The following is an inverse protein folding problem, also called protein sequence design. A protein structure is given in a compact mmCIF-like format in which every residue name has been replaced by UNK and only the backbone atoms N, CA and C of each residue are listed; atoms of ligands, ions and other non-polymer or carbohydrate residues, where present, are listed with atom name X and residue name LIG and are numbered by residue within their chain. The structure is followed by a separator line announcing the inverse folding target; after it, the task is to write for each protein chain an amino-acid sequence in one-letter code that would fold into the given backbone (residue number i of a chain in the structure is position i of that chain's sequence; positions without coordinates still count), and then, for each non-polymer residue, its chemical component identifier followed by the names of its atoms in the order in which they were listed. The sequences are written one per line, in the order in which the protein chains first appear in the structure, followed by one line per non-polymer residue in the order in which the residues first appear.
data_IF_733379813240
#
_entry.id   IF_733379813240
#
_cell.length_a   1.000
_cell.length_b   1.000
_cell.length_c   1.000
_cell.angle_alpha   90.00
_cell.angle_beta   90.00
_cell.angle_gamma   90.00
#
_symmetry.space_group_name_H-M   'P 1'
#
loop_
_entity.id
_entity.type
_entity.pdbx_description
1 polymer ?
#
# COMPACT_ATOMS: atom_id res chain seq x y z
N UNK A 1 -6.42 -33.27 22.10
CA UNK A 1 -5.44 -33.30 21.95
C UNK A 1 -5.73 -31.52 20.56
N UNK A 2 -5.46 -30.29 21.76
CA UNK A 2 -5.96 -28.97 20.97
C UNK A 2 -5.08 -28.92 20.37
N UNK A 3 -5.65 -28.45 18.93
CA UNK A 3 -4.17 -27.96 17.85
C UNK A 3 -4.12 -26.46 18.48
N UNK A 4 -3.01 -26.30 18.82
CA UNK A 4 -2.36 -25.07 19.24
C UNK A 4 -2.28 -24.12 17.79
N UNK A 5 -3.69 -23.86 17.94
CA UNK A 5 -3.70 -22.66 16.60
C UNK A 5 -2.42 -21.61 16.64
N UNK A 6 -0.87 -21.51 16.32
CA UNK A 6 -0.32 -20.90 16.43
C UNK A 6 -1.02 -19.82 15.59
N UNK A 7 -1.25 -19.06 16.21
CA UNK A 7 -1.89 -17.48 15.74
C UNK A 7 -0.60 -17.07 15.00
N UNK A 8 -0.74 -17.03 13.43
CA UNK A 8 0.07 -16.90 12.46
C UNK A 8 0.28 -14.70 12.88
N UNK A 9 1.19 -14.36 14.11
CA UNK A 9 1.36 -13.03 13.55
C UNK A 9 2.23 -12.10 12.49
N UNK A 10 1.25 -11.88 11.83
CA UNK A 10 1.54 -10.87 10.23
C UNK A 10 3.04 -10.52 11.06
N UNK A 11 4.16 -11.36 10.50
CA UNK A 11 5.81 -10.62 11.01
C UNK A 11 6.90 -9.67 10.09
N UNK A 12 7.10 -8.96 10.88
CA UNK A 12 7.98 -8.09 9.93
C UNK A 12 9.03 -7.99 9.12
N UNK A 13 8.96 -9.62 9.12
CA UNK A 13 9.95 -9.82 7.81
C UNK A 13 9.15 -10.40 6.47
N UNK A 14 7.90 -10.30 6.38
CA UNK A 14 6.57 -10.75 5.49
C UNK A 14 6.29 -9.26 5.51
N UNK A 15 6.07 -8.58 5.61
CA UNK A 15 6.22 -6.80 5.76
C UNK A 15 7.40 -6.08 4.36
N UNK A 16 8.95 -6.44 5.47
CA UNK A 16 9.79 -6.23 4.76
C UNK A 16 9.95 -6.60 3.36
N UNK A 17 9.53 -8.19 3.06
CA UNK A 17 9.52 -8.71 1.93
C UNK A 17 8.79 -8.22 1.09
N UNK A 18 7.60 -7.29 1.16
CA UNK A 18 6.25 -6.72 0.16
C UNK A 18 6.93 -5.28 0.18
N UNK A 19 7.88 -5.02 1.54
CA UNK A 19 8.47 -3.38 0.74
C UNK A 19 9.31 -3.30 0.29
N UNK A 20 10.21 -4.60 -0.08
CA UNK A 20 11.39 -4.81 -1.51
C UNK A 20 10.69 -4.98 -2.78
N UNK A 21 9.47 -5.33 -2.79
CA UNK A 21 8.83 -5.68 -3.96
C UNK A 21 8.49 -4.56 -4.15
N UNK A 22 7.40 -3.60 -3.64
CA UNK A 22 7.59 -2.22 -3.70
C UNK A 22 8.26 -1.45 -4.13
N UNK A 23 9.58 -1.55 -3.36
CA UNK A 23 10.66 -0.53 -4.44
C UNK A 23 11.24 -0.95 -5.18
N UNK A 24 11.58 -2.19 -5.64
CA UNK A 24 11.79 -2.80 -6.99
C UNK A 24 10.67 -2.32 -7.96
N UNK A 25 9.37 -1.89 -7.55
CA UNK A 25 8.26 -1.72 -8.46
C UNK A 25 7.81 -2.93 -9.26
N UNK A 26 7.95 -4.28 -8.51
CA UNK A 26 7.25 -5.29 -9.09
C UNK A 26 6.32 -5.30 -8.16
N UNK A 27 5.34 -4.96 -9.33
CA UNK A 27 3.73 -4.64 -8.63
C UNK A 27 3.32 -5.91 -9.17
N UNK A 28 3.77 -7.36 -10.00
CA UNK A 28 3.00 -8.77 -9.84
C UNK A 28 3.26 -9.40 -7.97
N UNK A 29 4.58 -8.92 -7.77
CA UNK A 29 4.84 -10.26 -6.05
C UNK A 29 4.17 -8.66 -5.48
N UNK A 30 4.20 -7.72 -5.80
CA UNK A 30 2.89 -6.43 -4.59
C UNK A 30 1.76 -7.14 -4.72
N UNK A 31 1.21 -7.09 -5.69
CA UNK A 31 -0.20 -7.21 -5.61
C UNK A 31 -0.62 -9.31 -5.17
N UNK A 32 0.70 -10.06 -5.09
CA UNK A 32 0.45 -11.12 -4.54
C UNK A 32 0.17 -11.26 -3.18
N UNK A 33 0.50 -10.39 -2.56
CA UNK A 33 0.13 -10.03 -0.99
C UNK A 33 -1.43 -9.44 -0.73
N UNK A 34 -1.79 -9.42 -1.96
CA UNK A 34 -3.16 -9.13 -1.54
C UNK A 34 -4.25 -10.03 -2.15
N UNK A 35 -5.44 -9.93 -1.35
CA UNK A 35 -6.58 -10.82 -1.84
C UNK A 35 -7.62 -10.18 -2.71
N UNK A 36 -8.45 -11.02 -3.43
CA UNK A 36 -9.27 -9.85 -4.85
C UNK A 36 -9.90 -8.71 -4.36
N UNK A 37 -10.34 -9.29 -2.93
CA UNK A 37 -11.03 -7.76 -2.65
C UNK A 37 -10.33 -6.90 -1.96
N UNK A 38 -10.08 -5.80 -2.00
CA UNK A 38 -8.92 -4.94 -0.95
C UNK A 38 -9.61 -3.49 -1.11
N UNK A 39 -8.97 -3.00 0.15
CA UNK A 39 -9.50 -1.62 -0.04
C UNK A 39 -7.86 -0.81 0.39
N UNK A 40 -7.38 0.14 -0.45
CA UNK A 40 -6.27 0.80 -0.19
C UNK A 40 -6.60 2.22 -0.04
N UNK A 41 -6.13 2.76 1.05
CA UNK A 41 -6.83 4.22 1.50
C UNK A 41 -5.32 5.22 1.86
N UNK A 42 -4.65 5.77 0.81
CA UNK A 42 -3.90 6.73 0.92
C UNK A 42 -3.80 8.34 0.27
N UNK A 43 -3.24 9.01 1.21
CA UNK A 43 -3.36 10.40 0.71
C UNK A 43 -4.56 10.98 -0.22
N UNK A 44 -6.06 10.89 0.39
CA UNK A 44 -7.49 11.30 0.09
C UNK A 44 -7.96 10.12 -0.65
N UNK A 45 -7.09 9.55 -1.59
CA UNK A 45 -7.60 8.08 -2.70
C UNK A 45 -8.36 7.29 -1.74
N UNK A 46 -9.43 6.40 -2.29
CA UNK A 46 -9.41 4.84 -2.27
C UNK A 46 -9.22 4.05 -3.47
N UNK A 47 -8.83 3.12 -2.98
CA UNK A 47 -8.33 2.20 -4.66
C UNK A 47 -8.71 0.90 -4.19
N UNK A 48 -9.93 0.36 -4.58
CA UNK A 48 -10.78 -1.31 -4.00
C UNK A 48 -10.38 -2.59 -5.29
N UNK A 49 -9.76 -2.39 -6.09
CA UNK A 49 -9.03 -3.59 -6.94
C UNK A 49 -7.70 -3.62 -7.25
N UNK A 50 -7.30 -4.54 -7.57
CA UNK A 50 -6.12 -4.65 -7.79
C UNK A 50 -5.08 -4.12 -8.88
N UNK A 51 -6.35 -3.80 -9.99
CA UNK A 51 -5.89 -3.63 -11.25
C UNK A 51 -6.03 -1.96 -11.10
N UNK A 52 -6.89 -1.41 -9.89
CA UNK A 52 -6.46 -0.05 -9.67
C UNK A 52 -5.48 0.46 -8.80
N UNK A 53 -5.08 -0.44 -7.92
CA UNK A 53 -3.44 0.10 -7.18
C UNK A 53 -2.39 -0.44 -8.63
N UNK A 54 -2.23 -1.07 -9.07
CA UNK A 54 -1.30 -1.46 -10.58
C UNK A 54 -1.33 0.09 -11.48
N UNK A 55 -2.78 0.33 -11.50
CA UNK A 55 -2.62 1.74 -12.20
C UNK A 55 -1.97 2.58 -11.83
N UNK A 56 -2.73 2.83 -10.60
CA UNK A 56 -1.84 4.33 -10.27
C UNK A 56 -0.36 3.94 -9.78
N UNK A 57 0.10 3.17 -9.20
CA UNK A 57 1.16 3.04 -8.93
C UNK A 57 2.47 3.12 -10.24
N UNK A 58 1.78 2.20 -11.27
CA UNK A 58 2.70 2.84 -12.42
C UNK A 58 2.63 3.99 -12.97
N UNK A 59 1.36 4.35 -12.90
CA UNK A 59 1.42 5.93 -13.42
C UNK A 59 2.14 6.86 -11.70
N UNK A 60 2.03 6.65 -11.32
CA UNK A 60 2.63 7.67 -9.55
C UNK A 60 3.99 7.31 -9.98
N UNK A 61 4.70 5.99 -10.07
CA UNK A 61 6.35 6.13 -9.93
C UNK A 61 6.73 6.18 -11.56
N UNK A 62 5.85 6.40 -12.59
CA UNK A 62 6.24 7.15 -13.86
C UNK A 62 6.59 8.58 -14.04
N UNK A 63 6.67 9.03 -12.20
CA UNK A 63 6.56 10.69 -12.27
C UNK A 63 7.84 10.80 -10.94
N UNK A 64 7.28 9.89 -10.15
CA UNK A 64 8.18 10.18 -8.69
C UNK A 64 8.88 8.92 -8.32
N UNK A 65 10.11 9.40 -7.81
CA UNK A 65 10.91 8.08 -7.08
C UNK A 65 10.23 7.96 -5.71
N UNK A 66 9.66 7.16 -4.99
CA UNK A 66 9.18 7.39 -3.11
C UNK A 66 10.20 6.37 -2.83
N UNK A 67 10.59 6.48 -1.73
CA UNK A 67 11.09 5.90 -0.47
C UNK A 67 10.62 6.12 0.73
N UNK A 68 10.22 4.91 1.24
CA UNK A 68 9.63 4.14 2.46
C UNK A 68 10.26 3.63 3.51
N UNK A 69 10.60 4.21 4.40
CA UNK A 69 11.28 3.24 6.00
C UNK A 69 10.38 3.81 6.99
N UNK A 70 10.07 2.74 7.32
CA UNK A 70 9.52 1.61 8.51
C UNK A 70 10.42 2.44 9.79
N UNK A 71 9.66 3.28 10.85
CA UNK A 71 10.14 3.68 11.71
C UNK A 71 9.86 3.15 12.97
N UNK A 72 8.21 2.39 13.01
CA UNK A 72 7.63 2.02 13.97
C UNK A 72 7.18 0.76 13.49
N UNK A 73 6.74 -0.48 13.99
CA UNK A 73 5.78 -1.95 13.30
C UNK A 73 5.31 -2.43 14.69
N UNK A 74 4.10 -2.39 14.20
CA UNK A 74 3.02 -3.43 15.33
C UNK A 74 2.28 -4.18 14.41
N UNK A 75 2.04 -5.75 14.91
CA UNK A 75 1.67 -6.56 14.35
C UNK A 75 0.49 -7.59 15.68
N UNK A 76 -0.85 -7.75 14.50
CA UNK A 76 -1.33 -8.81 15.01
C UNK A 76 -1.57 -9.85 13.99
N UNK A 77 -2.16 -10.88 14.85
CA UNK A 77 -3.51 -11.53 13.86
C UNK A 77 -3.91 -11.57 12.66
N UNK A 78 -4.10 -10.34 12.56
CA UNK A 78 -5.06 -9.29 11.31
C UNK A 78 -4.87 -7.89 11.24
N UNK A 79 -3.94 -7.83 11.54
CA UNK A 79 -3.55 -6.07 11.83
C UNK A 79 -2.38 -5.77 11.33
N UNK A 80 -1.97 -4.95 10.72
CA UNK A 80 -0.63 -3.96 11.10
C UNK A 80 -0.73 -2.63 10.84
N UNK A 81 0.02 -2.34 12.30
CA UNK A 81 0.10 -0.96 12.40
C UNK A 81 1.71 -0.21 12.42
N UNK A 82 1.77 0.64 11.17
CA UNK A 82 3.35 1.29 11.05
C UNK A 82 3.43 2.61 11.17
N UNK A 83 4.62 3.69 11.73
CA UNK A 83 4.82 4.84 10.90
C UNK A 83 5.61 4.95 10.47
N UNK A 84 5.67 5.16 9.13
CA UNK A 84 6.74 5.45 8.07
C UNK A 84 7.40 6.95 8.26
N UNK A 85 8.37 7.07 7.74
CA UNK A 85 8.52 8.13 6.65
C UNK A 85 8.83 7.81 5.26
N UNK A 86 7.75 9.00 4.61
CA UNK A 86 7.69 8.63 2.82
C UNK A 86 8.40 9.86 2.49
N UNK A 87 9.47 9.62 1.88
CA UNK A 87 10.04 10.78 0.75
C UNK A 87 9.49 10.27 -0.36
N UNK A 88 9.35 11.19 -1.49
CA UNK A 88 8.48 11.22 -2.36
C UNK A 88 9.82 12.44 -3.51
N UNK A 89 10.45 12.01 -4.65
CA UNK A 89 11.12 12.59 -5.26
C UNK A 89 10.29 13.02 -6.50
N UNK A 90 9.83 13.88 -7.24
CA UNK A 90 9.21 14.45 -8.14
C UNK A 90 9.87 14.62 -9.44
N UNK A 91 10.70 13.69 -10.27
CA UNK A 91 11.86 13.52 -11.46
C UNK A 91 10.92 14.42 -12.64
N UNK A 92 9.44 13.87 -12.91
CA UNK A 92 8.63 14.78 -13.96
C UNK A 92 7.54 15.12 -13.58
N UNK A 93 7.19 16.17 -13.76
CA UNK A 93 5.82 16.97 -13.38
C UNK A 93 4.79 16.12 -13.83
N UNK A 94 3.57 16.46 -12.70
CA UNK A 94 2.19 15.65 -12.99
C UNK A 94 1.26 17.01 -13.67
N UNK A 95 0.34 16.35 -14.60
CA UNK A 95 -0.40 17.10 -15.32
C UNK A 95 -1.58 16.91 -13.99
N UNK A 96 -1.67 18.53 -13.57
CA UNK A 96 -2.85 19.02 -12.79
C UNK A 96 -4.26 18.53 -12.63
N UNK A 97 -4.52 18.64 -14.24
CA UNK A 97 -6.38 18.51 -14.58
C UNK A 97 -6.13 16.77 -14.58
N UNK A 98 -5.48 16.62 -14.94
CA UNK A 98 -5.61 14.94 -15.35
C UNK A 98 -5.16 13.77 -13.99
N UNK A 99 -4.63 14.39 -12.89
CA UNK A 99 -4.45 14.21 -11.68
C UNK A 99 -6.15 14.24 -10.88
N UNK A 100 -6.60 15.24 -10.92
CA UNK A 100 -7.44 15.99 -10.74
C UNK A 100 -8.95 14.77 -11.19
N UNK A 101 -8.61 14.59 -12.10
CA UNK A 101 -9.64 13.94 -12.92
C UNK A 101 -9.63 12.31 -12.71
N UNK A 102 -8.53 11.62 -12.69
CA UNK A 102 -8.11 10.56 -12.31
C UNK A 102 -8.51 9.99 -11.29
N UNK A 103 -7.59 10.76 -10.49
CA UNK A 103 -7.25 10.41 -8.58
C UNK A 103 -7.52 11.61 -8.13
N UNK A 104 -9.12 11.85 -7.58
CA UNK A 104 -9.20 12.91 -6.56
C UNK A 104 -8.99 12.91 -5.66
N UNK A 105 -8.57 13.61 -4.98
CA UNK A 105 -7.61 13.84 -3.34
C UNK A 105 -6.34 13.84 -3.78
N UNK A 106 -5.72 13.47 -5.43
CA UNK A 106 -4.03 13.15 -5.11
C UNK A 106 -3.66 14.64 -5.08
N UNK A 107 -2.36 15.30 -4.94
CA UNK A 107 -2.17 16.33 -4.98
C UNK A 107 -0.92 16.25 -5.94
N UNK A 108 -0.99 16.81 -7.38
CA UNK A 108 -0.52 16.93 -8.48
C UNK A 108 1.37 17.59 -7.68
N UNK A 109 2.13 16.45 -8.17
CA UNK A 109 4.05 17.33 -7.80
C UNK A 109 4.28 17.84 -9.13
N UNK A 110 5.29 19.02 -8.75
CA UNK A 110 6.05 19.50 -10.14
C UNK A 110 7.07 18.74 -9.91
N UNK A 111 7.69 18.66 -11.15
CA UNK A 111 9.48 18.26 -11.51
C UNK A 111 10.59 18.98 -10.72
N UNK A 112 10.81 18.05 -9.71
CA UNK A 112 12.64 18.60 -8.89
C UNK A 112 11.64 18.99 -7.73
N UNK A 113 10.29 19.07 -7.21
CA UNK A 113 9.85 18.88 -6.22
C UNK A 113 10.26 17.81 -5.09
N UNK A 114 10.51 17.92 -3.80
CA UNK A 114 10.36 16.55 -2.78
C UNK A 114 9.81 16.97 -2.04
N UNK A 115 8.92 15.88 -1.69
CA UNK A 115 8.01 15.75 -0.23
C UNK A 115 8.74 14.76 0.80
N UNK A 116 8.29 15.39 1.98
CA UNK A 116 9.08 14.41 2.98
C UNK A 116 7.66 14.25 4.20
N UNK A 117 7.18 13.16 4.11
CA UNK A 117 5.69 13.37 4.69
C UNK A 117 5.95 11.90 5.86
N UNK A 118 5.34 12.30 7.29
CA UNK A 118 4.65 11.02 8.08
C UNK A 118 3.58 10.40 7.49
N UNK A 119 3.96 8.93 7.85
CA UNK A 119 2.32 8.02 7.51
C UNK A 119 2.49 7.27 8.69
N UNK A 120 0.95 7.44 8.69
CA UNK A 120 0.43 6.31 9.97
C UNK A 120 -0.45 5.18 9.24
N UNK A 121 0.28 4.22 8.80
CA UNK A 121 -0.27 3.23 8.42
C UNK A 121 -1.04 2.08 9.40
N UNK A 122 -2.29 2.03 8.85
CA UNK A 122 -3.06 0.62 9.16
C UNK A 122 -3.70 -0.61 8.23
N UNK A 123 -3.18 -1.40 8.01
CA UNK A 123 -3.32 -2.57 7.17
C UNK A 123 -4.41 -3.64 8.10
N UNK A 124 -5.79 -3.64 7.75
CA UNK A 124 -6.03 -4.57 7.81
C UNK A 124 -6.34 -5.94 7.05
N UNK A 125 -6.16 -7.53 6.86
CA UNK A 125 -5.95 -8.73 6.49
C UNK A 125 -7.00 -9.09 7.04
N UNK A 126 -8.45 -8.76 6.24
CA UNK A 126 -9.62 -10.09 6.50
C UNK A 126 -9.50 -10.97 6.07
N UNK A 127 -9.02 -12.04 6.50
CA UNK A 127 -8.97 -13.36 5.86
C UNK A 127 -10.56 -13.83 6.14
N UNK A 128 -11.20 -13.62 5.82
CA UNK A 128 -13.13 -13.95 5.83
C UNK A 128 -13.18 -14.51 4.85
N UNK A 129 -13.12 -15.80 4.40
CA UNK A 129 -13.47 -16.46 3.89
C UNK A 129 -14.88 -16.38 4.80
N UNK A 130 -16.25 -15.75 4.07
CA UNK A 130 -17.16 -15.96 4.69
C UNK A 130 -17.55 -17.36 4.04
N UNK A 131 -17.88 -18.14 4.94
CA UNK A 131 -18.67 -19.50 4.85
C UNK A 131 -19.72 -19.31 4.23
N UNK A 132 -20.21 -20.09 3.00
CA UNK A 132 -21.24 -19.65 2.24
C UNK A 132 -22.24 -20.16 3.56
N UNK A 133 -23.01 -19.51 3.25
CA UNK A 133 -24.21 -19.39 4.58
C UNK A 133 -25.07 -20.55 4.18
N UNK A 134 -24.76 -21.50 5.21
CA UNK A 134 -25.84 -23.36 4.92
C UNK A 134 -26.69 -22.39 6.01
N UNK A 135 -27.52 -22.02 4.95
CA UNK A 135 -29.57 -22.80 4.46
C UNK A 135 -30.13 -21.76 3.53
#
# INVERSE_FOLDING_TARGET
MEATCQEMVLDQQLYEGYLKAFHARDYDSVLAHFHERISVRFAGLELTTQSAVRDFYLYFHSHVDERIEIIDFMSSHNRIYLEARVVLSCFKTMDSEQVATTYPGLLALKGGQSVNLGQLGRILITNTVEAPERR
#
